data_IF_848896037410
#
_entry.id   IF_848896037410
#
_cell.length_a   1.000
_cell.length_b   1.000
_cell.length_c   1.000
_cell.angle_alpha   90.00
_cell.angle_beta   90.00
_cell.angle_gamma   90.00
#
_symmetry.space_group_name_H-M   'P 1'
#
loop_
_entity.id
_entity.type
_entity.pdbx_description
1 polymer ?
#
# COMPACT_ATOMS: atom_id res chain seq x y z
N UNK A 1 -32.52 -34.45 35.53
CA UNK A 1 -31.26 -33.91 35.69
C UNK A 1 -30.20 -33.67 35.16
N UNK A 2 -29.99 -32.52 33.74
CA UNK A 2 -29.51 -32.91 33.00
C UNK A 2 -27.94 -32.44 33.27
N UNK A 3 -26.90 -33.01 33.81
CA UNK A 3 -25.38 -32.99 33.94
C UNK A 3 -24.60 -32.14 32.64
N UNK A 4 -24.76 -30.59 32.54
CA UNK A 4 -23.91 -29.95 31.76
C UNK A 4 -22.45 -29.70 32.46
N UNK A 5 -21.28 -30.58 31.48
CA UNK A 5 -20.22 -30.46 31.75
C UNK A 5 -19.66 -29.12 31.53
N UNK A 6 -19.15 -28.75 32.48
CA UNK A 6 -18.58 -27.15 32.62
C UNK A 6 -16.81 -27.10 32.12
N UNK A 7 -16.51 -27.90 31.80
CA UNK A 7 -14.82 -28.43 32.23
C UNK A 7 -14.48 -27.76 30.99
N UNK A 8 -14.96 -27.37 29.61
CA UNK A 8 -14.75 -26.47 28.44
C UNK A 8 -14.83 -24.99 28.43
N UNK A 9 -15.66 -24.48 29.30
CA UNK A 9 -15.64 -22.99 29.19
C UNK A 9 -14.17 -21.86 29.00
N UNK A 10 -13.17 -22.70 29.84
CA UNK A 10 -11.83 -21.38 29.38
C UNK A 10 -11.50 -21.36 28.73
N UNK A 11 -11.06 -22.67 27.34
CA UNK A 11 -10.94 -22.50 26.30
C UNK A 11 -11.53 -21.61 25.32
N UNK A 12 -12.75 -21.54 25.31
CA UNK A 12 -13.62 -21.17 24.37
C UNK A 12 -13.98 -19.27 25.01
N UNK A 13 -13.97 -18.84 25.81
CA UNK A 13 -13.84 -17.82 26.35
C UNK A 13 -12.58 -17.39 26.00
N UNK A 14 -11.34 -17.96 26.42
CA UNK A 14 -10.20 -17.32 25.95
C UNK A 14 -9.23 -17.17 24.23
N UNK A 15 -10.23 -18.38 23.54
CA UNK A 15 -10.30 -17.98 22.07
C UNK A 15 -11.31 -16.64 21.69
N UNK A 16 -12.56 -16.49 22.24
CA UNK A 16 -13.29 -15.43 22.22
C UNK A 16 -12.33 -13.75 22.36
N UNK A 17 -11.97 -13.72 23.75
CA UNK A 17 -11.47 -12.48 24.25
C UNK A 17 -10.05 -12.37 23.49
N UNK A 18 -9.53 -13.64 23.19
CA UNK A 18 -8.57 -13.11 21.81
C UNK A 18 -8.82 -12.56 20.42
N UNK A 19 -9.91 -13.10 20.12
CA UNK A 19 -10.56 -13.05 18.93
C UNK A 19 -11.28 -11.76 18.59
N UNK A 20 -11.54 -10.87 19.54
CA UNK A 20 -12.39 -9.84 19.78
C UNK A 20 -11.23 -8.66 20.10
N UNK A 21 -9.95 -9.16 20.85
CA UNK A 21 -8.63 -8.66 21.38
C UNK A 21 -8.09 -8.10 19.96
N UNK A 22 -8.21 -8.75 19.01
CA UNK A 22 -7.48 -9.11 17.94
C UNK A 22 -8.37 -8.17 16.86
N UNK A 23 -9.55 -8.15 16.88
CA UNK A 23 -10.40 -6.93 15.54
C UNK A 23 -10.43 -6.21 16.24
N UNK A 24 -10.70 -5.85 17.67
CA UNK A 24 -10.16 -4.70 18.10
C UNK A 24 -9.07 -3.84 17.89
N UNK A 25 -7.30 -4.24 18.13
CA UNK A 25 -6.63 -4.30 17.59
C UNK A 25 -6.28 -3.83 16.44
N UNK A 26 -7.30 -4.74 15.61
CA UNK A 26 -6.65 -4.60 14.26
C UNK A 26 -7.68 -3.09 13.70
N UNK A 27 -8.52 -2.87 14.10
CA UNK A 27 -9.37 -1.66 14.29
C UNK A 27 -8.84 -0.19 14.55
N UNK A 28 -8.13 -0.64 15.71
CA UNK A 28 -7.14 0.59 16.17
C UNK A 28 -6.02 0.94 15.54
N UNK A 29 -5.76 0.20 14.77
CA UNK A 29 -4.11 0.55 14.30
C UNK A 29 -4.98 1.31 12.97
N UNK A 30 -5.89 0.33 11.88
CA UNK A 30 -6.16 1.44 11.09
C UNK A 30 -6.91 2.59 10.68
N UNK A 31 -7.34 2.62 11.86
CA UNK A 31 -8.23 4.07 12.57
C UNK A 31 -6.73 4.84 13.03
N UNK A 32 -5.37 4.31 13.51
CA UNK A 32 -4.32 5.45 13.83
C UNK A 32 -3.65 5.47 12.78
N UNK A 33 -3.45 4.53 11.16
CA UNK A 33 -2.93 4.62 10.03
C UNK A 33 -4.07 5.82 9.47
N UNK A 34 -5.10 5.96 9.67
CA UNK A 34 -5.95 6.93 8.90
C UNK A 34 -5.64 8.39 9.53
N UNK A 35 -5.83 8.38 10.78
CA UNK A 35 -5.47 9.58 11.56
C UNK A 35 -3.81 9.72 10.93
N UNK A 36 -3.53 9.37 11.11
CA UNK A 36 -1.77 9.68 11.28
C UNK A 36 -1.65 10.13 9.34
N UNK A 37 -2.58 9.37 8.33
CA UNK A 37 -2.33 9.90 6.89
C UNK A 37 -3.39 11.19 7.42
N UNK A 38 -3.95 11.61 7.81
CA UNK A 38 -4.81 13.00 7.51
C UNK A 38 -3.77 13.97 8.26
N UNK A 39 -3.33 13.31 9.53
CA UNK A 39 -2.25 14.73 9.45
C UNK A 39 -1.22 15.13 8.85
N UNK A 40 -0.78 14.22 8.28
CA UNK A 40 0.13 14.42 7.08
C UNK A 40 -0.09 14.93 5.88
N UNK A 41 -1.13 15.02 5.53
CA UNK A 41 -2.34 15.49 4.76
C UNK A 41 -2.43 16.51 5.01
N UNK A 42 -2.78 17.20 6.26
CA UNK A 42 -3.16 18.53 6.53
C UNK A 42 -2.16 19.12 6.24
N UNK A 43 -0.62 18.60 7.04
CA UNK A 43 0.50 19.22 6.98
C UNK A 43 1.59 19.91 5.35
N UNK A 44 0.87 18.55 4.93
CA UNK A 44 1.16 18.61 3.17
C UNK A 44 0.17 20.31 2.41
N UNK A 45 -1.10 20.11 3.02
CA UNK A 45 -2.09 21.24 2.53
C UNK A 45 -1.58 22.58 3.29
N UNK A 46 -0.97 22.97 4.34
CA UNK A 46 -0.66 24.09 5.04
C UNK A 46 0.90 24.42 4.75
N UNK A 47 1.59 23.42 3.90
CA UNK A 47 3.14 23.87 3.15
C UNK A 47 3.51 23.47 4.64
N UNK A 48 3.95 23.32 5.64
CA UNK A 48 5.43 23.08 6.46
C UNK A 48 5.96 22.36 6.18
N UNK A 49 5.10 21.07 5.36
CA UNK A 49 6.73 19.95 5.28
C UNK A 49 7.16 20.46 4.02
N UNK A 50 6.94 21.53 3.81
CA UNK A 50 7.30 21.91 2.22
C UNK A 50 9.17 22.43 2.45
N UNK A 51 8.96 23.25 3.34
CA UNK A 51 10.76 23.10 3.84
C UNK A 51 11.54 22.18 4.23
N UNK A 52 10.82 21.17 5.00
CA UNK A 52 11.10 19.99 4.85
C UNK A 52 11.73 18.92 3.89
N UNK A 53 11.15 19.06 3.18
CA UNK A 53 10.61 18.33 1.81
C UNK A 53 12.23 19.13 0.45
N UNK A 54 11.95 20.10 1.03
CA UNK A 54 13.65 21.08 0.01
C UNK A 54 14.39 20.73 0.67
N UNK A 55 14.55 20.88 2.14
CA UNK A 55 15.72 20.60 2.74
C UNK A 55 16.46 19.49 2.40
N UNK A 56 15.56 18.19 2.65
CA UNK A 56 16.04 16.86 1.77
C UNK A 56 16.58 16.54 0.42
N UNK A 57 15.57 16.98 -0.12
CA UNK A 57 16.39 17.29 -1.96
C UNK A 57 17.36 17.67 -1.90
N UNK A 58 17.80 19.03 -1.68
CA UNK A 58 18.59 20.19 -1.20
C UNK A 58 20.17 18.91 -0.67
N UNK A 59 19.88 18.34 0.01
CA UNK A 59 20.44 17.24 0.89
C UNK A 59 21.54 16.39 -0.25
N UNK A 60 20.02 15.83 -0.95
CA UNK A 60 20.63 14.66 -1.87
C UNK A 60 20.92 14.98 -3.33
N UNK A 61 20.72 16.29 -3.86
CA UNK A 61 21.21 16.96 -4.59
C UNK A 61 21.83 18.55 -4.79
N UNK A 62 23.54 18.40 -4.25
CA UNK A 62 23.96 19.36 -3.87
C UNK A 62 24.48 20.47 -4.84
N UNK A 63 24.86 19.29 -6.09
CA UNK A 63 25.19 20.55 -7.36
C UNK A 63 23.62 20.85 -7.67
N UNK A 64 23.92 22.34 -7.40
CA UNK A 64 23.16 23.59 -8.56
C UNK A 64 22.36 23.65 -9.77
N UNK A 65 23.98 22.99 -10.03
CA UNK A 65 24.05 23.25 -11.54
C UNK A 65 23.49 21.68 -12.52
N UNK A 66 23.90 21.09 -11.78
CA UNK A 66 22.81 19.33 -12.00
C UNK A 66 22.24 18.92 -11.08
N UNK A 67 20.89 19.72 -10.86
CA UNK A 67 20.02 18.62 -9.96
C UNK A 67 19.28 17.86 -10.37
N UNK A 68 19.83 17.15 -11.18
CA UNK A 68 18.95 15.98 -11.86
C UNK A 68 19.83 14.46 -11.38
N UNK A 69 21.45 14.76 -11.17
CA UNK A 69 22.39 14.33 -10.89
C UNK A 69 22.14 13.94 -9.05
N UNK A 70 21.26 13.02 -8.39
CA UNK A 70 21.58 12.75 -6.86
C UNK A 70 22.88 12.37 -6.46
N UNK A 71 23.01 12.74 -5.50
CA UNK A 71 24.21 12.11 -4.50
C UNK A 71 23.96 10.31 -4.25
N UNK A 72 24.68 9.53 -5.45
CA UNK A 72 24.90 8.22 -5.49
C UNK A 72 25.86 7.45 -6.28
N UNK A 73 25.99 6.31 -6.46
CA UNK A 73 26.67 5.41 -7.30
C UNK A 73 25.20 5.48 -8.52
N UNK A 74 25.50 5.63 -9.88
CA UNK A 74 24.74 5.85 -11.02
C UNK A 74 23.52 4.36 -10.83
N UNK A 75 24.19 3.99 -10.38
CA UNK A 75 22.85 1.89 -10.23
C UNK A 75 22.19 2.42 -8.86
N UNK A 76 22.44 3.00 -8.44
CA UNK A 76 20.86 3.44 -7.22
C UNK A 76 20.17 3.87 -8.10
N UNK A 77 20.58 4.72 -8.97
CA UNK A 77 19.43 5.63 -9.84
C UNK A 77 18.31 4.65 -10.65
N UNK A 78 19.41 3.95 -11.35
CA UNK A 78 18.58 2.71 -12.21
C UNK A 78 17.62 1.95 -11.31
N UNK A 79 18.32 1.43 -10.05
CA UNK A 79 17.20 0.64 -9.32
C UNK A 79 16.61 1.15 -8.94
N UNK A 80 15.98 2.66 -8.21
CA UNK A 80 14.87 3.18 -8.00
C UNK A 80 13.86 3.43 -8.53
N UNK A 81 14.19 3.67 -9.84
CA UNK A 81 13.39 3.32 -11.40
C UNK A 81 12.91 2.16 -11.48
N UNK A 82 13.44 0.89 -11.28
CA UNK A 82 13.04 -0.25 -11.54
C UNK A 82 12.26 -0.57 -10.80
N UNK A 83 12.41 -0.27 -9.45
CA UNK A 83 11.54 -0.24 -8.34
C UNK A 83 10.30 0.11 -8.54
N UNK A 84 10.36 1.51 -8.98
CA UNK A 84 9.11 2.43 -9.27
C UNK A 84 8.67 1.79 -10.06
N UNK A 85 9.31 1.10 -11.57
CA UNK A 85 8.03 0.36 -12.42
C UNK A 85 7.45 -0.75 -12.32
N UNK A 86 7.81 -1.45 -11.30
CA UNK A 86 7.18 -2.82 -10.28
C UNK A 86 5.75 -2.10 -9.89
N UNK A 87 6.26 -0.82 -9.05
CA UNK A 87 5.01 -0.62 -8.49
C UNK A 87 3.77 0.33 -9.16
N UNK A 88 4.22 0.50 -10.95
CA UNK A 88 3.43 0.90 -11.78
C UNK A 88 1.90 0.57 -11.73
N UNK A 89 1.35 1.68 -12.36
CA UNK A 89 -0.49 1.62 -12.40
C UNK A 89 -0.38 0.31 -13.71
N UNK A 90 0.29 0.62 -14.77
CA UNK A 90 -0.01 -0.08 -15.92
C UNK A 90 0.81 -2.08 -15.48
N UNK A 91 1.71 -2.14 -14.67
CA UNK A 91 2.39 -3.33 -14.51
C UNK A 91 1.48 -4.08 -13.17
N UNK A 92 0.85 -3.36 -12.26
CA UNK A 92 0.02 -3.99 -11.23
C UNK A 92 -1.18 -4.34 -11.94
N UNK A 93 -1.94 -3.32 -12.95
CA UNK A 93 -3.14 -4.03 -13.75
C UNK A 93 -2.72 -5.36 -14.30
N UNK A 94 -1.63 -5.26 -15.11
CA UNK A 94 -1.73 -6.34 -15.68
C UNK A 94 -1.17 -7.76 -14.97
N UNK A 95 -0.71 -7.57 -13.94
CA UNK A 95 -0.57 -8.65 -12.74
C UNK A 95 -1.78 -8.71 -12.22
N UNK A 96 -2.45 -8.20 -11.32
CA UNK A 96 -4.11 -8.28 -11.11
C UNK A 96 -5.31 -8.62 -12.13
N UNK A 97 -4.51 -8.63 -13.40
CA UNK A 97 -5.50 -8.81 -14.27
C UNK A 97 -5.12 -10.49 -14.81
N UNK A 98 -3.95 -10.94 -14.73
CA UNK A 98 -3.46 -11.94 -15.00
C UNK A 98 -3.77 -13.23 -13.73
N UNK A 99 -3.53 -12.83 -12.56
CA UNK A 99 -3.85 -13.73 -11.46
C UNK A 99 -5.43 -13.25 -11.46
N UNK A 100 -6.07 -12.55 -11.82
CA UNK A 100 -7.16 -13.00 -11.68
C UNK A 100 -8.17 -13.77 -12.70
N UNK A 101 -7.54 -13.84 -14.06
CA UNK A 101 -7.79 -14.78 -14.98
C UNK A 101 -7.33 -15.91 -14.44
N UNK A 102 -6.34 -16.36 -14.17
CA UNK A 102 -5.67 -17.29 -13.68
C UNK A 102 -6.91 -18.51 -12.14
N UNK A 103 -7.31 -17.38 -11.38
CA UNK A 103 -8.23 -17.75 -10.53
C UNK A 103 -9.42 -18.11 -11.11
N UNK A 104 -10.21 -17.51 -12.16
CA UNK A 104 -11.16 -17.83 -12.58
C UNK A 104 -11.33 -19.05 -13.49
N UNK A 105 -9.79 -19.46 -14.30
CA UNK A 105 -9.80 -20.47 -15.59
C UNK A 105 -9.97 -21.65 -13.59
N UNK A 106 -9.34 -21.39 -12.35
CA UNK A 106 -9.31 -22.19 -11.48
C UNK A 106 -10.46 -22.40 -10.83
N UNK A 107 -11.89 -21.61 -11.04
CA UNK A 107 -13.14 -21.70 -10.76
C UNK A 107 -13.14 -21.01 -9.13
N UNK A 108 -11.81 -20.34 -8.92
CA UNK A 108 -11.90 -19.29 -7.58
C UNK A 108 -12.26 -18.17 -7.43
N UNK A 109 -13.55 -18.09 -8.11
CA UNK A 109 -14.11 -17.15 -8.95
C UNK A 109 -14.24 -15.58 -7.37
N UNK A 110 -14.18 -16.02 -6.26
CA UNK A 110 -14.30 -14.99 -5.01
C UNK A 110 -12.89 -14.18 -4.89
N UNK A 111 -11.90 -15.23 -5.05
CA UNK A 111 -10.77 -14.88 -4.97
C UNK A 111 -10.37 -13.64 -6.13
N UNK A 112 -10.38 -14.57 -7.19
CA UNK A 112 -10.24 -13.72 -8.41
C UNK A 112 -11.27 -12.33 -8.23
N UNK A 113 -12.88 -11.83 -7.44
CA UNK A 113 -13.63 -10.96 -7.37
C UNK A 113 -12.43 -9.56 -6.47
N UNK A 114 -11.90 -10.53 -5.23
CA UNK A 114 -10.90 -9.88 -3.89
C UNK A 114 -9.97 -9.18 -4.97
N UNK A 115 -9.09 -10.23 -6.04
CA UNK A 115 -8.22 -8.93 -6.19
C UNK A 115 -8.52 -7.92 -7.78
N UNK A 116 -9.58 -7.78 -8.04
CA UNK A 116 -10.61 -6.97 -8.83
C UNK A 116 -11.27 -5.91 -8.00
N UNK A 117 -11.47 -6.12 -6.91
CA UNK A 117 -12.06 -4.74 -6.17
C UNK A 117 -11.30 -4.29 -5.36
N UNK A 118 -10.07 -4.99 -4.88
CA UNK A 118 -8.70 -4.29 -4.44
C UNK A 118 -8.01 -3.16 -5.68
N UNK A 119 -8.00 -3.74 -6.52
CA UNK A 119 -7.06 -3.43 -7.33
C UNK A 119 -7.69 -1.78 -8.03
N UNK A 120 -9.20 -1.91 -8.40
CA UNK A 120 -10.04 -1.06 -8.94
C UNK A 120 -10.70 -0.17 -7.87
N UNK A 121 -10.81 -0.67 -6.40
CA UNK A 121 -11.33 0.42 -5.61
C UNK A 121 -9.88 1.13 -4.98
N UNK A 122 -8.69 0.60 -4.37
CA UNK A 122 -7.29 1.69 -4.85
C UNK A 122 -6.72 2.29 -5.95
N UNK A 123 -7.31 2.19 -7.31
CA UNK A 123 -7.54 3.32 -8.20
C UNK A 123 -8.48 4.19 -8.27
N UNK A 124 -9.54 4.14 -7.72
CA UNK A 124 -10.63 5.33 -7.56
C UNK A 124 -10.67 5.69 -6.01
N UNK A 125 -10.24 5.26 -5.34
CA UNK A 125 -9.86 6.19 -3.87
C UNK A 125 -8.33 7.17 -4.53
N UNK A 126 -7.52 6.23 -5.39
CA UNK A 126 -5.74 7.42 -5.95
C UNK A 126 -6.61 8.49 -6.51
N UNK A 127 -7.62 8.22 -7.52
CA UNK A 127 -8.00 9.29 -8.36
C UNK A 127 -9.02 9.97 -7.54
N UNK A 128 -9.76 9.97 -6.70
CA UNK A 128 -11.00 10.62 -5.77
C UNK A 128 -10.04 11.63 -4.83
N UNK A 129 -8.93 10.86 -4.21
CA UNK A 129 -7.67 11.80 -3.05
C UNK A 129 -7.14 12.93 -3.88
N UNK A 130 -6.49 12.14 -5.22
CA UNK A 130 -6.25 13.43 -6.48
C UNK A 130 -6.62 14.64 -6.15
N UNK A 131 -8.37 14.33 -6.86
CA UNK A 131 -9.52 15.51 -7.06
C UNK A 131 -9.39 16.51 -5.86
N UNK A 132 -9.61 15.76 -4.85
CA UNK A 132 -10.09 16.30 -3.49
C UNK A 132 -8.62 17.57 -3.15
N UNK A 133 -7.50 16.87 -3.32
CA UNK A 133 -6.55 17.86 -2.74
C UNK A 133 -6.13 18.62 -3.97
N UNK A 134 -6.76 18.35 -5.36
CA UNK A 134 -6.50 19.93 -6.20
C UNK A 134 -5.25 20.59 -6.41
N UNK A 135 -3.75 19.99 -6.32
CA UNK A 135 -2.80 20.80 -5.94
C UNK A 135 -2.13 21.55 -7.31
N UNK A 136 -2.12 22.66 -7.27
CA UNK A 136 -1.36 23.69 -8.71
C UNK A 136 -0.28 22.87 -9.40
N UNK A 137 -0.23 22.68 -10.36
CA UNK A 137 1.10 21.33 -10.61
C UNK A 137 2.00 22.84 -10.56
N UNK A 138 3.37 21.94 -10.41
CA UNK A 138 4.33 22.99 -10.98
C UNK A 138 4.43 22.97 -12.18
N UNK A 139 5.51 24.11 -13.59
CA UNK A 139 5.51 24.34 -14.34
C UNK A 139 6.15 23.13 -14.77
N UNK A 140 6.06 22.65 -16.19
CA UNK A 140 5.97 21.72 -17.32
C UNK A 140 7.91 21.43 -16.94
N UNK A 141 8.77 22.63 -16.77
CA UNK A 141 10.14 22.54 -16.83
C UNK A 141 10.82 21.90 -16.08
N UNK A 142 9.92 21.37 -14.79
CA UNK A 142 10.41 21.10 -13.83
C UNK A 142 9.84 19.60 -13.67
N UNK A 143 9.17 18.71 -14.53
CA UNK A 143 8.71 17.22 -14.61
C UNK A 143 9.60 16.17 -15.49
N UNK A 144 9.68 15.57 -14.58
CA UNK A 144 10.39 14.22 -15.35
C UNK A 144 10.27 13.12 -15.91
N UNK A 145 8.62 13.24 -16.35
CA UNK A 145 7.89 12.62 -17.37
C UNK A 145 6.44 13.23 -17.62
N UNK A 146 6.05 13.48 -18.95
CA UNK A 146 4.58 13.99 -19.20
C UNK A 146 3.73 12.99 -18.67
N UNK A 147 4.00 11.85 -18.33
CA UNK A 147 3.03 10.66 -18.42
C UNK A 147 2.68 10.32 -16.80
N UNK A 148 1.61 9.88 -16.29
CA UNK A 148 1.47 9.29 -15.05
C UNK A 148 2.37 9.86 -13.44
N UNK A 149 1.33 10.95 -13.00
CA UNK A 149 0.64 10.78 -11.62
C UNK A 149 1.05 12.21 -10.93
N UNK A 150 -0.29 12.69 -10.00
CA UNK A 150 -0.47 13.66 -9.32
C UNK A 150 0.72 13.51 -8.67
N UNK A 151 1.20 14.90 -7.68
CA UNK A 151 2.01 14.38 -6.79
C UNK A 151 2.13 13.91 -4.96
N UNK A 152 0.86 14.41 -4.94
CA UNK A 152 0.14 13.80 -3.33
C UNK A 152 -1.42 13.28 -4.00
N UNK A 153 -1.46 11.81 -3.24
CA UNK A 153 -0.71 10.74 -2.56
C UNK A 153 -0.08 9.87 -3.98
N UNK A 154 1.02 9.55 -3.81
CA UNK A 154 1.57 8.57 -4.79
C UNK A 154 0.72 7.26 -5.19
N UNK A 155 -0.39 7.38 -6.30
CA UNK A 155 -0.70 6.24 -6.60
C UNK A 155 -0.12 5.11 -7.30
N UNK A 156 1.14 5.37 -7.62
CA UNK A 156 1.90 4.03 -7.42
C UNK A 156 2.51 3.22 -6.14
N UNK A 157 2.18 3.95 -5.02
CA UNK A 157 2.53 3.86 -3.67
C UNK A 157 1.35 3.20 -3.03
N UNK A 158 0.22 3.96 -3.49
CA UNK A 158 -1.23 3.30 -2.60
C UNK A 158 -1.39 1.81 -3.57
N UNK A 159 -1.51 1.80 -4.71
CA UNK A 159 -1.77 0.76 -5.69
C UNK A 159 -1.26 -0.34 -4.93
N UNK A 160 0.78 -0.12 -5.11
CA UNK A 160 1.04 -1.68 -4.90
C UNK A 160 0.63 -1.47 -3.70
N UNK A 161 0.85 -0.70 -2.78
CA UNK A 161 0.65 -1.60 -1.43
C UNK A 161 -0.71 -2.16 -1.15
N UNK A 162 -1.66 -1.90 -1.69
CA UNK A 162 -3.20 -2.88 -1.93
C UNK A 162 -2.92 -4.37 -3.19
N UNK A 163 -2.44 -4.04 -3.72
CA UNK A 163 -2.43 -5.37 -4.29
C UNK A 163 -1.17 -6.37 -4.19
N UNK A 164 -0.14 -5.92 -3.81
CA UNK A 164 1.23 -6.77 -3.24
C UNK A 164 0.17 -7.47 -1.41
N UNK A 165 0.03 -6.41 -0.97
CA UNK A 165 -0.66 -6.79 0.42
C UNK A 165 -1.86 -8.08 -0.01
N UNK A 166 -2.87 -7.50 -0.76
CA UNK A 166 -3.99 -8.07 -1.08
C UNK A 166 -3.41 -9.79 -1.76
N UNK A 167 -2.38 -9.80 -2.33
CA UNK A 167 -1.43 -11.25 -3.09
C UNK A 167 -1.29 -11.76 -1.65
N UNK A 168 -0.10 -11.88 -1.08
CA UNK A 168 0.41 -11.74 0.25
C UNK A 168 -0.75 -12.43 1.06
N UNK A 169 -1.59 -11.73 1.92
CA UNK A 169 -2.58 -12.33 1.78
C UNK A 169 -3.66 -13.61 1.44
N UNK A 170 -3.68 -13.45 0.30
CA UNK A 170 -4.28 -14.64 -0.13
C UNK A 170 -3.00 -16.18 -0.29
N UNK A 171 -1.74 -15.85 -0.31
CA UNK A 171 -0.32 -16.52 -0.40
C UNK A 171 -0.18 -17.32 1.31
N UNK A 172 -0.39 -16.42 2.39
CA UNK A 172 -0.64 -16.22 3.66
C UNK A 172 -1.78 -17.37 3.63
N UNK A 173 -2.82 -17.51 3.41
CA UNK A 173 -3.80 -18.28 3.78
C UNK A 173 -4.09 -19.54 2.90
N UNK A 174 -2.81 -19.86 1.93
CA UNK A 174 -2.75 -21.01 1.27
C UNK A 174 -0.91 -21.57 1.63
N UNK A 175 -0.87 -20.96 2.80
CA UNK A 175 0.23 -21.32 3.16
C UNK A 175 0.26 -22.61 4.65
N UNK A 176 1.19 -23.56 4.47
CA UNK A 176 1.18 -24.66 5.76
C UNK A 176 2.01 -24.15 6.35
N UNK A 177 1.54 -23.45 7.86
CA UNK A 177 2.71 -23.14 8.90
C UNK A 177 2.26 -21.71 8.76
N UNK A 178 3.12 -21.33 10.26
CA UNK A 178 3.01 -19.83 10.48
C UNK A 178 4.26 -18.86 10.14
N UNK A 179 5.51 -19.80 10.08
CA UNK A 179 6.95 -19.06 9.44
C UNK A 179 6.72 -18.67 8.23
N UNK A 180 5.55 -19.64 7.05
CA UNK A 180 5.73 -19.03 5.70
C UNK A 180 4.82 -18.24 5.77
N UNK A 181 3.57 -18.12 6.46
CA UNK A 181 2.67 -17.12 6.46
C UNK A 181 3.41 -15.67 6.76
N UNK A 182 4.27 -15.54 7.58
CA UNK A 182 4.93 -14.28 7.84
C UNK A 182 5.99 -14.15 6.88
N UNK A 183 6.56 -14.81 6.08
CA UNK A 183 7.55 -14.81 5.57
C UNK A 183 6.97 -14.25 3.83
N UNK A 184 5.76 -14.49 3.59
CA UNK A 184 4.54 -14.16 2.76
C UNK A 184 4.47 -12.52 2.56
N UNK A 185 4.11 -12.29 4.32
CA UNK A 185 3.27 -11.19 4.56
C UNK A 185 4.51 -10.01 4.88
N UNK A 186 5.65 -10.51 5.13
CA UNK A 186 6.68 -9.30 5.25
C UNK A 186 7.51 -9.66 3.56
N UNK A 187 7.12 -10.29 2.89
CA UNK A 187 8.26 -10.27 1.40
C UNK A 187 6.66 -9.18 0.55
N UNK A 188 5.29 -9.33 1.09
CA UNK A 188 4.33 -8.13 0.02
C UNK A 188 4.49 -7.10 0.34
#
# INVERSE_FOLDING_TARGET
MTNRNYLHLPKAVLSFVRAEFVLVASLAVIAAAVLFFIEIADEMAEGEAHAFDMAVLQTLHPDEANPSDPIGPKWLDHAAADLTAIGSVSVLAALSLLVGVFLVIQRKRLEAAIIAVAFGGALTISQLLKGFFNRERPPEIYRASEILNASFPSGHALLSTVVFLTLGAMLAQAAKGQGLRIFVMSAA
#
